data_IF_309760003947
#
_entry.id   IF_309760003947
#
_cell.length_a   1.000
_cell.length_b   1.000
_cell.length_c   1.000
_cell.angle_alpha   90.00
_cell.angle_beta   90.00
_cell.angle_gamma   90.00
#
_symmetry.space_group_name_H-M   'P 1'
#
loop_
_entity.id
_entity.type
_entity.pdbx_description
1 polymer ?
#
# COMPACT_ATOMS: atom_id res chain seq x y z
N UNK A 1 -11.13 19.56 6.54
CA UNK A 1 -10.81 18.44 7.48
C UNK A 1 -9.99 18.37 8.36
N UNK A 2 -10.03 17.85 9.82
CA UNK A 2 -9.33 18.87 10.87
C UNK A 2 -8.33 17.60 11.33
N UNK A 3 -8.12 16.52 10.82
CA UNK A 3 -7.34 14.98 11.03
C UNK A 3 -6.57 14.77 9.88
N UNK A 4 -5.47 14.41 9.78
CA UNK A 4 -4.63 14.26 9.18
C UNK A 4 -4.47 13.15 8.75
N UNK A 5 -5.56 12.11 8.13
CA UNK A 5 -5.23 11.06 7.20
C UNK A 5 -4.08 9.99 7.78
N UNK A 6 -3.22 10.57 6.94
CA UNK A 6 -1.62 10.16 6.75
C UNK A 6 -0.81 9.78 8.08
N UNK A 7 -1.42 10.41 9.30
CA UNK A 7 -0.73 10.17 10.58
C UNK A 7 -0.83 8.25 10.91
N UNK A 8 0.32 8.12 11.76
CA UNK A 8 0.51 6.38 12.27
C UNK A 8 -0.82 5.93 12.62
N UNK A 9 -1.95 6.39 13.52
CA UNK A 9 -3.09 5.72 13.75
C UNK A 9 -4.15 6.12 13.05
N UNK A 10 -4.21 7.19 12.41
CA UNK A 10 -5.61 7.83 11.17
C UNK A 10 -5.43 6.82 10.00
N UNK A 11 -3.75 6.63 9.77
CA UNK A 11 -3.87 5.52 8.53
C UNK A 11 -4.27 4.18 8.51
N UNK A 12 -4.10 3.75 10.11
CA UNK A 12 -4.58 2.64 10.28
C UNK A 12 -6.16 2.25 10.34
N UNK A 13 -6.74 3.30 10.91
CA UNK A 13 -8.59 3.49 10.83
C UNK A 13 -9.04 3.31 9.44
N UNK A 14 -7.85 4.57 8.83
CA UNK A 14 -8.82 4.95 7.19
C UNK A 14 -8.32 3.12 6.18
N UNK A 15 -7.48 2.38 6.38
CA UNK A 15 -7.06 1.46 5.68
C UNK A 15 -8.26 0.70 6.26
N UNK A 16 -8.14 0.17 7.45
CA UNK A 16 -9.24 -0.71 8.21
C UNK A 16 -10.14 -0.48 7.60
N UNK A 17 -11.11 1.18 7.25
CA UNK A 17 -12.14 1.14 6.54
C UNK A 17 -12.38 0.87 4.89
N UNK A 18 -11.12 1.02 4.42
CA UNK A 18 -11.08 0.51 3.06
C UNK A 18 -11.18 -1.07 2.92
N UNK A 19 -10.38 -2.10 4.21
CA UNK A 19 -10.80 -3.39 4.03
C UNK A 19 -12.16 -3.80 4.68
N UNK A 20 -12.61 -3.32 5.55
CA UNK A 20 -14.11 -3.13 6.13
C UNK A 20 -14.91 -2.38 6.14
N UNK A 21 -15.86 -1.48 4.72
CA UNK A 21 -16.34 -0.36 4.38
C UNK A 21 -17.92 -0.20 5.20
N UNK A 22 -18.10 -1.51 6.01
CA UNK A 22 -19.22 -1.46 6.90
C UNK A 22 -18.31 -1.84 8.27
N UNK A 23 -18.81 -0.92 9.27
CA UNK A 23 -18.04 -1.67 10.41
C UNK A 23 -18.68 -0.18 11.80
N UNK A 24 -17.88 -0.66 13.18
CA UNK A 24 -18.51 0.13 14.22
C UNK A 24 -17.45 0.59 15.12
N UNK A 25 -17.28 1.34 15.23
CA UNK A 25 -16.43 2.14 16.17
C UNK A 25 -15.22 1.36 17.56
N UNK A 26 -16.54 0.06 17.38
CA UNK A 26 -16.60 -1.02 18.61
C UNK A 26 -15.07 -2.31 17.88
N UNK A 27 -15.52 -2.38 16.89
CA UNK A 27 -14.60 -3.25 15.64
C UNK A 27 -13.55 -2.58 15.53
N UNK A 28 -13.71 -1.58 15.22
CA UNK A 28 -11.72 -0.74 14.92
C UNK A 28 -11.34 -0.85 16.02
N UNK A 29 -11.68 -0.56 17.29
CA UNK A 29 -11.25 -0.19 18.76
C UNK A 29 -10.39 -1.87 19.60
N UNK A 30 -11.45 -2.73 18.78
CA UNK A 30 -11.05 -4.29 19.59
C UNK A 30 -9.88 -4.32 18.37
N UNK A 31 -10.18 -4.60 17.36
CA UNK A 31 -9.11 -4.70 15.97
C UNK A 31 -7.61 -4.18 16.02
N UNK A 32 -7.81 -2.85 16.52
CA UNK A 32 -6.78 -1.95 15.88
C UNK A 32 -5.90 -1.71 17.22
N UNK A 33 -6.59 -1.84 18.45
CA UNK A 33 -5.85 -1.12 20.22
C UNK A 33 -6.62 0.15 19.39
N UNK A 34 -6.91 0.88 19.28
CA UNK A 34 -6.31 2.49 19.09
C UNK A 34 -7.68 3.17 20.11
N UNK A 35 -7.38 4.03 20.46
CA UNK A 35 -8.71 4.74 21.56
C UNK A 35 -10.51 5.29 20.86
N UNK A 36 -11.03 4.71 21.68
CA UNK A 36 -12.42 4.97 20.62
C UNK A 36 -12.75 6.70 20.09
N UNK A 37 -12.39 7.41 21.18
CA UNK A 37 -11.63 9.10 21.18
C UNK A 37 -11.21 9.71 19.64
N UNK A 38 -10.19 8.82 19.56
CA UNK A 38 -9.20 8.93 18.28
C UNK A 38 -10.15 8.18 17.06
N UNK A 39 -10.77 7.36 17.31
CA UNK A 39 -11.55 7.13 16.56
C UNK A 39 -12.42 7.55 15.72
N UNK A 40 -13.09 8.10 17.27
CA UNK A 40 -14.06 9.24 16.74
C UNK A 40 -14.04 10.76 16.17
N UNK A 41 -12.83 10.82 16.70
CA UNK A 41 -12.87 12.50 15.79
C UNK A 41 -12.12 11.73 14.04
N UNK A 42 -11.31 11.00 13.78
CA UNK A 42 -10.86 10.48 12.34
C UNK A 42 -12.79 10.33 11.85
N UNK A 43 -13.17 9.28 12.24
CA UNK A 43 -14.69 9.30 11.82
C UNK A 43 -15.70 10.60 11.09
N UNK A 44 -15.59 11.17 12.02
CA UNK A 44 -16.38 12.41 11.94
C UNK A 44 -15.81 13.45 11.42
N UNK A 45 -14.37 13.41 11.11
CA UNK A 45 -13.93 13.90 10.07
C UNK A 45 -13.97 13.27 8.41
N UNK A 46 -14.49 11.89 8.34
CA UNK A 46 -14.86 11.62 7.31
C UNK A 46 -16.06 11.82 6.88
N UNK A 47 -16.99 11.78 8.28
CA UNK A 47 -18.52 12.07 7.69
C UNK A 47 -18.52 13.76 7.53
N UNK A 48 -17.88 14.72 7.99
CA UNK A 48 -17.59 16.07 7.68
C UNK A 48 -17.46 16.33 6.05
N UNK A 49 -16.73 15.10 5.67
CA UNK A 49 -16.13 15.50 4.63
C UNK A 49 -17.29 14.40 3.33
N UNK A 50 -18.17 13.94 3.56
CA UNK A 50 -19.11 13.15 3.17
C UNK A 50 -18.64 12.10 2.76
N UNK A 51 -17.45 11.11 3.17
CA UNK A 51 -16.61 10.03 2.49
C UNK A 51 -16.95 8.82 2.96
N UNK A 52 -17.79 8.87 4.94
CA UNK A 52 -18.32 8.08 5.00
C UNK A 52 -19.65 8.79 5.65
N UNK A 53 -20.63 7.58 5.97
CA UNK A 53 -22.20 8.28 6.48
C UNK A 53 -21.97 7.54 7.49
N UNK A 54 -23.07 7.80 8.82
CA UNK A 54 -23.49 7.11 9.95
C UNK A 54 -24.83 6.34 8.92
N UNK A 55 -24.46 4.76 9.05
CA UNK A 55 -25.25 3.93 9.12
C UNK A 55 -26.68 3.51 10.09
N UNK A 56 -27.56 2.72 10.00
CA UNK A 56 -28.46 2.10 11.49
C UNK A 56 -27.17 1.89 12.29
N UNK A 57 -28.09 2.16 13.29
CA UNK A 57 -26.93 1.61 15.11
C UNK A 57 -26.14 1.98 15.03
N UNK A 58 -25.61 3.44 14.54
CA UNK A 58 -24.39 3.77 14.71
C UNK A 58 -23.24 2.95 13.96
N UNK A 59 -24.19 2.66 12.96
CA UNK A 59 -22.31 1.57 11.72
C UNK A 59 -21.98 2.86 10.86
N UNK A 60 -20.47 2.47 10.66
CA UNK A 60 -20.14 3.73 9.97
C UNK A 60 -19.60 2.69 8.57
N UNK A 61 -20.22 3.43 7.42
CA UNK A 61 -20.11 3.24 5.92
C UNK A 61 -19.47 4.14 4.92
N UNK A 62 -18.67 3.41 5.04
CA UNK A 62 -17.20 4.10 3.51
C UNK A 62 -18.26 4.45 2.87
N UNK A 63 -18.80 5.29 1.72
CA UNK A 63 -19.14 5.91 0.98
C UNK A 63 -18.49 5.97 -0.29
N UNK A 64 -17.52 6.49 -0.28
CA UNK A 64 -17.01 7.16 -1.16
C UNK A 64 -15.25 7.08 -1.00
N UNK A 65 -15.08 5.53 -1.03
CA UNK A 65 -13.79 5.37 -0.76
C UNK A 65 -12.38 5.51 -1.85
N UNK A 66 -13.11 6.75 -2.83
CA UNK A 66 -12.18 7.09 -3.51
C UNK A 66 -11.59 8.48 -3.56
N UNK A 67 -12.67 8.97 -2.90
CA UNK A 67 -12.44 10.10 -2.18
C UNK A 67 -11.31 10.12 -1.38
N UNK A 68 -11.48 9.13 -0.36
CA UNK A 68 -10.52 8.84 0.62
C UNK A 68 -9.29 8.45 0.11
N UNK A 69 -9.35 7.48 -0.76
CA UNK A 69 -7.93 7.47 -1.48
C UNK A 69 -7.22 8.62 -2.70
N UNK A 70 -8.07 9.86 -2.85
CA UNK A 70 -7.81 10.65 -3.41
C UNK A 70 -6.69 11.93 -1.76
N UNK A 71 -7.54 11.74 -0.74
CA UNK A 71 -6.49 12.50 0.09
C UNK A 71 -5.26 11.78 0.56
N UNK A 72 -5.25 10.42 0.60
CA UNK A 72 -4.52 9.79 0.86
C UNK A 72 -3.12 9.72 -0.11
N UNK A 73 -3.65 10.18 -1.26
CA UNK A 73 -2.44 10.57 -2.33
C UNK A 73 -2.06 11.88 -2.06
N UNK A 74 -2.56 12.44 -2.14
CA UNK A 74 -2.33 14.15 -1.73
C UNK A 74 -1.25 14.08 -0.11
N UNK A 75 -1.97 13.41 1.19
CA UNK A 75 -1.25 13.82 2.19
C UNK A 75 0.65 12.64 2.37
N UNK A 76 -0.07 11.49 1.65
CA UNK A 76 1.47 10.67 1.55
C UNK A 76 1.79 9.98 -0.01
N UNK A 77 2.32 11.07 -0.80
CA UNK A 77 2.91 10.61 -2.18
C UNK A 77 3.72 9.64 -1.78
N UNK A 78 3.54 8.57 -2.52
CA UNK A 78 4.72 7.39 -2.45
C UNK A 78 6.10 7.70 -2.70
N UNK A 79 6.62 8.69 -3.38
CA UNK A 79 7.69 9.50 -4.12
C UNK A 79 8.37 9.84 -2.87
N UNK A 80 7.59 10.20 -1.87
CA UNK A 80 8.36 10.88 -0.51
C UNK A 80 8.72 9.47 0.60
N UNK A 81 8.41 8.18 -0.18
CA UNK A 81 8.92 6.78 0.73
C UNK A 81 10.06 6.41 0.01
N UNK A 82 10.66 6.69 -1.35
CA UNK A 82 11.63 6.43 -2.11
C UNK A 82 13.06 6.74 -1.38
N UNK A 83 13.82 6.01 -1.40
CA UNK A 83 15.52 5.80 -0.91
C UNK A 83 16.37 5.56 -1.99
N UNK A 84 15.71 5.00 -2.83
CA UNK A 84 16.89 4.35 -4.13
C UNK A 84 16.10 4.20 -5.20
N UNK A 85 16.49 4.30 -6.24
CA UNK A 85 16.31 4.28 -7.65
C UNK A 85 17.60 3.27 -8.40
N UNK A 86 17.84 2.40 -8.85
CA UNK A 86 18.82 1.40 -9.53
C UNK A 86 17.82 0.90 -10.69
N UNK A 87 18.95 1.23 -11.65
CA UNK A 87 19.14 0.58 -12.94
C UNK A 87 19.54 -0.62 -12.72
N UNK A 88 18.75 -1.73 -13.48
CA UNK A 88 19.42 -2.92 -13.39
C UNK A 88 20.31 -3.62 -14.77
N UNK A 89 21.73 -4.36 -14.24
CA UNK A 89 21.84 -5.09 -15.83
C UNK A 89 20.83 -6.00 -16.02
N UNK A 90 19.84 -5.98 -15.60
CA UNK A 90 18.91 -7.04 -15.82
C UNK A 90 18.03 -6.77 -17.22
N UNK A 91 17.83 -7.78 -18.15
CA UNK A 91 16.73 -7.41 -19.21
C UNK A 91 15.18 -7.93 -18.65
N UNK A 92 15.23 -8.47 -18.49
CA UNK A 92 14.15 -9.78 -17.84
C UNK A 92 13.27 -8.95 -16.50
N UNK A 93 12.15 -9.17 -16.82
CA UNK A 93 11.53 -8.33 -15.14
C UNK A 93 11.22 -9.48 -14.35
N UNK A 94 11.20 -10.55 -14.14
CA UNK A 94 11.10 -12.07 -13.67
C UNK A 94 12.28 -12.71 -13.37
N UNK A 95 13.65 -12.50 -14.25
CA UNK A 95 14.66 -12.06 -13.82
C UNK A 95 14.88 -11.33 -12.80
N UNK A 96 14.81 -10.48 -12.44
CA UNK A 96 14.85 -8.86 -11.90
C UNK A 96 14.43 -9.17 -10.39
N UNK A 97 13.12 -9.56 -10.49
CA UNK A 97 12.64 -9.54 -9.23
C UNK A 97 12.96 -10.74 -8.74
N UNK A 98 13.26 -12.12 -9.19
CA UNK A 98 14.06 -13.14 -8.31
C UNK A 98 15.12 -13.20 -8.20
N UNK A 99 15.82 -11.94 -8.53
CA UNK A 99 17.48 -11.49 -8.05
C UNK A 99 17.36 -10.40 -6.65
N UNK A 100 16.32 -9.92 -7.03
CA UNK A 100 15.89 -8.71 -5.40
C UNK A 100 15.54 -9.70 -4.77
N UNK A 101 14.72 -10.74 -4.87
CA UNK A 101 14.37 -11.73 -3.35
C UNK A 101 15.57 -12.54 -3.41
N UNK A 102 16.41 -12.94 -4.20
CA UNK A 102 17.67 -13.63 -3.38
C UNK A 102 18.33 -12.81 -2.65
N UNK A 103 19.13 -11.62 -2.87
CA UNK A 103 19.51 -10.83 -2.32
C UNK A 103 19.34 -10.01 -1.26
N UNK A 104 17.46 -10.12 -0.76
CA UNK A 104 17.02 -9.94 0.17
C UNK A 104 17.26 -10.96 1.27
N UNK A 105 16.89 -12.31 0.58
CA UNK A 105 17.40 -13.59 1.50
C UNK A 105 18.42 -14.00 2.02
N UNK A 106 19.38 -13.52 1.17
CA UNK A 106 20.78 -13.82 1.47
C UNK A 106 21.13 -12.76 2.72
N UNK A 107 20.49 -11.69 2.46
CA UNK A 107 21.11 -10.11 3.65
C UNK A 107 19.78 -10.40 4.75
N UNK A 108 19.13 -11.22 4.95
CA UNK A 108 18.34 -11.15 5.87
C UNK A 108 17.36 -9.88 6.31
N UNK A 109 17.12 -9.32 4.50
CA UNK A 109 16.30 -8.00 4.66
C UNK A 109 14.68 -8.31 4.59
N UNK A 110 13.92 -7.63 5.55
CA UNK A 110 12.25 -7.77 5.06
C UNK A 110 12.14 -6.51 3.93
N UNK A 111 11.68 -7.32 3.18
CA UNK A 111 11.14 -6.43 1.71
C UNK A 111 9.60 -7.28 1.62
N UNK A 112 8.97 -6.40 0.62
CA UNK A 112 7.65 -6.85 0.52
C UNK A 112 7.02 -5.90 -1.43
N UNK A 113 6.96 -6.35 -2.10
CA UNK A 113 6.71 -6.12 -3.29
C UNK A 113 5.22 -5.16 -3.03
N UNK A 114 5.17 -4.14 -4.02
CA UNK A 114 4.11 -2.77 -3.57
C UNK A 114 3.82 -2.40 -5.14
N UNK A 115 2.65 -1.26 -5.53
CA UNK A 115 2.47 -0.64 -6.62
C UNK A 115 2.11 -2.03 -7.35
N UNK A 116 2.91 -1.48 -8.97
CA UNK A 116 2.77 -2.37 -10.26
C UNK A 116 3.10 -3.76 -9.48
N UNK A 117 4.46 -3.91 -8.95
CA UNK A 117 5.04 -5.27 -8.83
C UNK A 117 3.94 -5.91 -7.56
N UNK A 118 3.64 -5.63 -6.74
CA UNK A 118 2.29 -6.15 -5.79
C UNK A 118 1.13 -6.42 -6.57
N UNK A 119 0.49 -5.15 -7.55
CA UNK A 119 -0.60 -5.28 -8.41
C UNK A 119 -0.43 -6.65 -9.16
N UNK A 120 0.57 -7.26 -9.64
CA UNK A 120 0.94 -8.56 -10.72
C UNK A 120 0.29 -9.61 -10.17
N UNK A 121 0.05 -9.55 -8.53
CA UNK A 121 0.68 -10.43 -7.51
C UNK A 121 -1.25 -10.88 -7.77
N UNK A 122 -1.16 -10.07 -7.39
CA UNK A 122 -3.13 -10.18 -7.50
C UNK A 122 -4.31 -9.77 -7.97
N UNK A 123 -3.92 -9.24 -9.67
CA UNK A 123 -4.55 -9.23 -10.62
C UNK A 123 -3.57 -9.44 -11.81
N UNK A 124 -2.94 -10.42 -12.47
CA UNK A 124 -2.60 -11.48 -13.32
C UNK A 124 -2.60 -10.45 -14.91
N UNK A 125 -2.17 -10.19 -15.59
CA UNK A 125 -1.81 -9.67 -17.09
C UNK A 125 -2.70 -8.30 -17.10
N UNK A 126 -2.72 -7.45 -16.36
CA UNK A 126 -2.97 -6.41 -16.17
C UNK A 126 -2.05 -4.87 -16.84
N UNK A 127 -0.64 -4.77 -16.59
CA UNK A 127 0.24 -4.09 -16.41
C UNK A 127 1.64 -4.39 -16.81
N UNK A 128 2.69 -4.87 -17.27
CA UNK A 128 4.00 -4.84 -16.89
C UNK A 128 4.56 -3.45 -17.22
N UNK A 129 5.46 -3.01 -15.52
CA UNK A 129 5.77 -2.09 -16.12
C UNK A 129 7.41 -2.47 -16.02
N UNK A 130 8.46 -2.03 -16.66
CA UNK A 130 9.91 -2.24 -16.16
C UNK A 130 10.76 -1.63 -15.19
N UNK A 131 9.50 -1.65 -13.91
CA UNK A 131 9.92 -0.97 -12.73
C UNK A 131 9.39 -1.57 -11.81
N UNK A 132 10.54 -2.36 -11.12
CA UNK A 132 10.23 -2.88 -9.35
C UNK A 132 10.34 -2.24 -8.48
N UNK A 133 8.90 -1.86 -7.81
CA UNK A 133 8.58 -1.23 -6.74
C UNK A 133 8.89 -2.31 -5.43
N UNK A 134 9.20 -2.38 -4.77
CA UNK A 134 9.35 -2.71 -3.18
C UNK A 134 9.63 -1.99 -1.86
N UNK A 135 8.66 -2.15 -1.40
CA UNK A 135 9.53 -1.54 0.46
C UNK A 135 10.38 -2.55 1.10
N UNK A 136 11.42 -2.10 1.83
CA UNK A 136 12.53 -2.66 2.57
C UNK A 136 13.11 -2.19 4.10
N UNK A 137 13.23 -2.91 4.64
CA UNK A 137 13.60 -2.15 5.98
C UNK A 137 14.70 -1.38 6.00
N UNK A 138 15.54 -1.91 5.03
CA UNK A 138 17.22 -0.95 5.01
C UNK A 138 17.78 -0.94 3.56
N UNK A 139 16.83 0.26 3.05
CA UNK A 139 16.41 0.24 1.56
C UNK A 139 18.06 0.89 0.82
N UNK A 140 19.18 0.83 2.32
CA UNK A 140 20.18 1.76 1.57
C UNK A 140 20.88 0.44 1.45
N UNK A 141 21.21 -0.58 2.28
CA UNK A 141 21.71 -1.92 2.10
C UNK A 141 21.05 -2.65 0.82
N UNK A 142 20.26 -2.90 0.57
CA UNK A 142 19.22 -3.16 -0.75
C UNK A 142 20.05 -2.97 -1.79
N UNK A 143 19.99 -1.64 -2.04
CA UNK A 143 20.54 -0.82 -3.11
C UNK A 143 21.79 -0.74 -3.34
N UNK A 144 23.06 -1.51 -2.42
CA UNK A 144 24.13 -1.76 -3.10
C UNK A 144 24.35 -3.14 -3.08
N UNK A 145 23.22 -3.94 -3.19
CA UNK A 145 23.48 -5.67 -2.86
C UNK A 145 22.52 -5.85 -4.58
N UNK A 146 21.98 -4.92 -4.89
CA UNK A 146 21.29 -5.19 -6.32
C UNK A 146 22.36 -4.80 -7.40
N UNK A 147 22.10 -6.02 -8.19
CA UNK A 147 23.10 -5.58 -9.66
C UNK A 147 23.28 -4.64 -10.43
N UNK A 148 24.13 -3.42 -10.49
CA UNK A 148 23.57 -1.79 -11.24
C UNK A 148 24.20 -2.24 -13.01
N UNK A 149 23.20 -1.31 -13.62
CA UNK A 149 23.84 -1.68 -14.74
C UNK A 149 23.12 -0.80 -15.70
N UNK A 150 22.81 -1.15 -16.68
CA UNK A 150 22.14 0.10 -17.72
C UNK A 150 20.88 -0.64 -19.10
N UNK A 151 20.73 -1.73 -17.87
CA UNK A 151 19.71 -2.45 -18.75
C UNK A 151 17.94 -1.71 -18.27
N UNK A 152 17.33 -2.19 -19.00
CA UNK A 152 16.02 -1.51 -19.00
C UNK A 152 15.27 -1.55 -17.56
N UNK A 153 15.74 -2.59 -16.71
CA UNK A 153 14.57 -2.77 -15.92
C UNK A 153 15.19 -1.35 -14.51
N UNK A 154 14.21 -0.76 -13.82
CA UNK A 154 14.23 -0.20 -13.04
C UNK A 154 13.92 -0.82 -11.21
N UNK A 155 14.45 -0.81 -10.34
CA UNK A 155 14.08 -1.19 -8.74
C UNK A 155 14.06 0.23 -7.78
N UNK A 156 12.78 0.67 -7.46
CA UNK A 156 12.57 1.24 -6.23
C UNK A 156 12.83 1.64 -5.17
N UNK A 157 13.36 1.37 -4.49
CA UNK A 157 13.18 0.82 -2.91
C UNK A 157 12.54 1.82 -2.11
N UNK A 158 11.61 1.73 -1.50
CA UNK A 158 10.59 2.36 -0.68
C UNK A 158 10.87 1.92 0.61
N UNK A 159 11.13 3.32 1.88
CA UNK A 159 11.27 2.98 3.42
C UNK A 159 9.53 3.31 3.70
N UNK A 160 9.43 2.16 4.35
CA UNK A 160 7.82 2.03 4.50
C UNK A 160 7.67 3.38 5.58
N UNK A 161 6.70 4.44 5.99
CA UNK A 161 6.68 4.56 6.77
C UNK A 161 5.66 4.57 8.55
N UNK A 162 5.58 3.11 8.04
CA UNK A 162 4.79 2.57 9.23
C UNK A 162 5.06 1.43 9.22
N UNK A 163 5.58 0.71 10.27
CA UNK A 163 6.23 -0.67 10.76
C UNK A 163 5.44 -1.62 10.48
N UNK A 164 3.74 -1.53 10.24
CA UNK A 164 2.96 -2.75 10.37
C UNK A 164 3.12 -2.74 8.32
N UNK A 165 3.25 -2.16 7.62
CA UNK A 165 3.51 -2.91 6.00
C UNK A 165 4.03 -3.61 5.67
N UNK A 166 5.29 -3.62 6.31
CA UNK A 166 6.03 -5.13 6.28
C UNK A 166 5.66 -6.36 7.44
N UNK A 167 5.22 -5.91 8.28
CA UNK A 167 4.41 -6.88 9.19
C UNK A 167 3.25 -7.88 8.67
N UNK A 168 2.68 -7.36 7.61
CA UNK A 168 1.33 -7.85 6.70
C UNK A 168 1.82 -8.30 5.46
N UNK A 169 2.49 -8.91 5.53
CA UNK A 169 2.99 -9.49 4.41
C UNK A 169 2.47 -10.60 3.94
N UNK A 170 1.83 -10.80 2.76
CA UNK A 170 1.68 -12.05 2.06
C UNK A 170 2.51 -12.74 1.36
N UNK A 171 2.48 -13.87 1.15
CA UNK A 171 3.23 -14.81 0.24
C UNK A 171 3.01 -15.32 -0.86
N UNK A 172 2.86 -15.00 -2.58
CA UNK A 172 2.47 -15.38 -2.98
C UNK A 172 3.66 -15.38 -4.40
N UNK A 173 3.32 -16.54 -4.95
CA UNK A 173 4.58 -17.00 -6.10
C UNK A 173 6.13 -17.12 -5.25
N UNK A 174 6.35 -17.49 -3.87
CA UNK A 174 7.68 -17.68 -3.18
C UNK A 174 7.90 -15.75 -3.32
N UNK A 175 7.07 -14.90 -3.25
CA UNK A 175 7.61 -13.44 -3.01
C UNK A 175 6.99 -12.81 -2.06
N UNK A 176 7.29 -11.99 -1.37
CA UNK A 176 6.63 -11.09 -0.11
C UNK A 176 6.16 -9.91 -0.69
N UNK A 177 4.17 -9.75 -0.80
CA UNK A 177 3.91 -8.76 -1.06
C UNK A 177 2.95 -8.44 -0.06
N UNK A 178 3.10 -6.77 -0.33
CA UNK A 178 2.12 -6.41 0.73
C UNK A 178 0.36 -6.39 0.77
N UNK A 179 -0.29 -6.39 1.80
CA UNK A 179 -2.04 -6.80 1.69
C UNK A 179 -2.39 -5.94 0.53
N UNK A 180 -3.60 -6.62 0.02
CA UNK A 180 -3.84 -5.96 -1.21
C UNK A 180 -4.23 -4.48 -1.46
N UNK A 181 -5.10 -4.20 0.23
CA UNK A 181 -5.33 -2.78 0.33
C UNK A 181 -4.04 -1.58 0.20
N UNK A 182 -3.05 -2.23 1.03
CA UNK A 182 -2.07 -1.72 0.81
C UNK A 182 -1.30 -1.25 -0.19
N UNK A 183 -1.48 -2.45 -1.55
CA UNK A 183 -1.28 -2.08 -2.96
C UNK A 183 -2.21 -0.64 -3.79
N UNK A 184 -3.55 -1.05 -3.28
CA UNK A 184 -4.61 -0.10 -3.91
C UNK A 184 -4.68 1.58 -3.16
N UNK A 185 -3.61 1.22 -1.97
CA UNK A 185 -3.20 2.51 -1.20
C UNK A 185 -1.88 3.12 -2.13
N UNK A 186 -0.96 2.19 -2.19
CA UNK A 186 -0.02 2.79 -2.48
C UNK A 186 0.14 2.89 -4.40
N UNK A 187 -1.10 2.30 -4.75
CA UNK A 187 -0.57 2.62 -6.42
C UNK A 187 -1.92 4.21 -6.57
N UNK A 188 -2.61 4.24 -5.91
CA UNK A 188 -2.90 5.82 -5.83
C UNK A 188 -2.09 6.85 -5.36
N UNK A 189 -1.56 6.45 -4.58
CA UNK A 189 0.08 7.14 -4.37
C UNK A 189 0.58 7.28 -5.21
N UNK A 190 0.83 6.41 -5.92
CA UNK A 190 1.90 6.71 -6.79
C UNK A 190 1.05 7.51 -7.85
N UNK A 191 0.37 8.24 -8.40
CA UNK A 191 -0.34 9.23 -8.97
C UNK A 191 -1.26 8.76 -9.86
N UNK A 192 -1.60 9.02 -11.07
CA UNK A 192 -2.65 8.91 -12.00
C UNK A 192 -2.20 7.87 -12.95
N UNK A 193 -1.00 7.53 -12.86
CA UNK A 193 -0.53 5.94 -13.76
C UNK A 193 -1.39 4.29 -12.79
N UNK A 194 -1.23 5.03 -11.66
CA UNK A 194 -1.62 4.31 -10.39
C UNK A 194 -3.20 3.90 -10.63
N UNK A 195 -3.78 5.31 -10.42
CA UNK A 195 -5.18 5.39 -10.29
C UNK A 195 -6.31 3.97 -10.53
N UNK A 196 -6.15 3.81 -12.06
CA UNK A 196 -6.81 3.49 -12.82
C UNK A 196 -6.52 1.56 -12.52
N UNK A 197 -5.13 1.38 -12.31
CA UNK A 197 -5.01 0.24 -11.51
C UNK A 197 -5.40 -0.19 -10.28
N UNK A 198 -5.71 0.50 -9.08
CA UNK A 198 -6.15 0.65 -7.95
C UNK A 198 -7.43 0.64 -7.74
N UNK A 199 -8.32 1.35 -8.83
CA UNK A 199 -9.16 1.55 -9.23
C UNK A 199 -9.96 -0.29 -9.07
N UNK A 200 -9.43 -0.70 -9.88
CA UNK A 200 -9.74 -2.45 -10.71
C UNK A 200 -9.45 -2.99 -9.53
N UNK A 201 -8.28 -3.17 -9.21
CA UNK A 201 -7.86 -4.09 -7.61
C UNK A 201 -8.86 -3.71 -6.74
N UNK A 202 -9.37 -2.80 -6.30
CA UNK A 202 -10.14 -2.28 -5.47
C UNK A 202 -11.47 -2.80 -5.67
N UNK A 203 -12.21 -2.54 -6.61
CA UNK A 203 -13.73 -3.08 -7.08
C UNK A 203 -13.47 -4.76 -6.99
N UNK A 204 -12.35 -5.58 -7.49
CA UNK A 204 -12.16 -6.90 -7.47
C UNK A 204 -12.60 -7.10 -5.93
N UNK A 205 -11.66 -6.50 -5.13
CA UNK A 205 -11.73 -6.69 -3.44
C UNK A 205 -12.80 -6.85 -2.75
N UNK A 206 -13.69 -6.11 -3.12
CA UNK A 206 -15.14 -5.37 -2.95
C UNK A 206 -16.21 -6.65 -3.38
N UNK A 207 -15.71 -7.27 -4.74
CA UNK A 207 -17.01 -8.33 -5.27
C UNK A 207 -16.74 -9.99 -4.49
N UNK A 208 -15.55 -10.36 -3.59
CA UNK A 208 -15.01 -11.12 -3.16
C UNK A 208 -15.32 -11.21 -1.82
N UNK A 209 -16.25 -9.47 -0.94
CA UNK A 209 -16.58 -9.41 0.36
C UNK A 209 -17.97 -10.07 -0.02
#
# INVERSE_FOLDING_TARGET
MSVKLSSPQAFRIVKYLLEHPITYQRQIHRDLKISISWINSVVNSLFEAGIAKKGKWRRIELEDPYALLDILSWQRPLQRLLRATIQLELTELEQAEKSLREKCLKAKLDYALTAFSGLSRYLAYYITFPTIHTYANNPEQLSQLLPRGRGPITVEVLLPDYPHILKSVEKINGFNVVDPIQVVIDLFCLGSAGRDAATKLYEKIRREQ
#
